data_IF_769732276325
#
_entry.id   IF_769732276325
#
_cell.length_a   1.000
_cell.length_b   1.000
_cell.length_c   1.000
_cell.angle_alpha   90.00
_cell.angle_beta   90.00
_cell.angle_gamma   90.00
#
_symmetry.space_group_name_H-M   'P 1'
#
loop_
_entity.id
_entity.type
_entity.pdbx_description
1 polymer ?
#
# COMPACT_ATOMS: atom_id res chain seq x y z
N UNK A 1 30.69 -17.64 -0.48
CA UNK A 1 30.12 -19.09 0.47
C UNK A 1 29.82 -18.14 1.33
N UNK A 2 28.84 -17.77 1.71
CA UNK A 2 27.97 -16.77 3.10
C UNK A 2 27.97 -17.62 4.08
N UNK A 3 28.40 -17.42 5.07
CA UNK A 3 27.98 -18.48 6.41
C UNK A 3 26.63 -17.92 6.75
N UNK A 4 26.00 -18.67 7.29
CA UNK A 4 24.55 -18.83 8.14
C UNK A 4 24.87 -18.20 9.25
N UNK A 5 24.38 -16.56 9.65
CA UNK A 5 24.40 -16.13 10.63
C UNK A 5 23.85 -17.08 11.64
N UNK A 6 24.42 -16.68 12.90
CA UNK A 6 24.34 -17.20 14.44
C UNK A 6 22.82 -17.04 14.50
N UNK A 7 21.81 -17.98 15.09
CA UNK A 7 20.42 -17.62 15.45
C UNK A 7 20.81 -16.58 16.55
N UNK A 8 21.04 -15.93 17.62
CA UNK A 8 21.05 -14.62 17.91
C UNK A 8 21.72 -13.40 16.93
N UNK A 9 22.10 -13.29 15.85
CA UNK A 9 22.67 -12.33 15.32
C UNK A 9 21.30 -11.84 13.96
N UNK A 10 20.50 -13.27 13.68
CA UNK A 10 19.50 -13.40 12.99
C UNK A 10 18.29 -12.26 13.92
N UNK A 11 17.85 -12.69 15.42
CA UNK A 11 16.77 -12.69 16.26
C UNK A 11 17.02 -10.68 16.04
N UNK A 12 18.64 -10.60 16.63
CA UNK A 12 18.82 -8.93 16.24
C UNK A 12 18.56 -7.87 14.94
N UNK A 13 18.96 -8.57 13.87
CA UNK A 13 18.59 -8.53 12.68
C UNK A 13 16.96 -8.09 12.21
N UNK A 14 16.47 -9.15 12.86
CA UNK A 14 14.79 -9.22 12.55
C UNK A 14 14.19 -8.10 13.54
N UNK A 15 14.79 -7.91 14.76
CA UNK A 15 14.45 -6.84 15.72
C UNK A 15 14.49 -5.47 15.22
N UNK A 16 15.36 -5.34 14.57
CA UNK A 16 15.86 -4.26 13.42
C UNK A 16 15.22 -3.61 12.48
N UNK A 17 14.42 -5.02 11.47
CA UNK A 17 13.99 -4.49 10.74
C UNK A 17 12.33 -4.57 11.04
N UNK A 18 11.93 -4.84 12.53
CA UNK A 18 10.81 -5.24 13.06
C UNK A 18 10.10 -3.00 13.37
N UNK A 19 11.65 -2.51 13.38
CA UNK A 19 11.65 -1.48 14.48
C UNK A 19 11.49 -0.35 13.27
N UNK A 20 11.96 -1.15 11.92
CA UNK A 20 11.91 0.35 10.44
C UNK A 20 10.60 -0.29 9.79
N UNK A 21 10.00 -1.24 10.16
CA UNK A 21 8.67 -1.51 9.76
C UNK A 21 7.55 -1.15 10.81
N UNK A 22 7.54 -0.57 11.60
CA UNK A 22 6.95 -0.56 13.09
C UNK A 22 6.85 1.48 12.88
N UNK A 23 8.18 2.19 11.87
CA UNK A 23 8.25 3.47 12.25
C UNK A 23 7.48 3.60 10.52
N UNK A 24 7.96 3.32 9.32
CA UNK A 24 6.89 2.93 8.52
C UNK A 24 5.48 3.22 8.95
N UNK A 25 5.06 2.36 9.33
CA UNK A 25 3.29 2.44 10.19
C UNK A 25 3.38 3.90 10.37
N UNK A 26 3.54 4.12 11.56
CA UNK A 26 3.66 5.07 12.37
C UNK A 26 3.67 6.76 11.53
N UNK A 27 4.67 6.29 10.96
CA UNK A 27 5.03 7.89 10.15
C UNK A 27 5.23 7.72 8.59
N UNK A 28 3.96 6.84 7.91
CA UNK A 28 3.89 6.81 6.44
C UNK A 28 3.61 8.39 5.66
N UNK A 29 2.86 9.23 5.97
CA UNK A 29 2.80 10.33 5.90
C UNK A 29 3.58 11.08 5.43
N UNK A 30 4.77 11.13 6.51
CA UNK A 30 6.06 11.86 6.54
C UNK A 30 6.75 12.08 5.59
N UNK A 31 7.85 12.80 4.75
CA UNK A 31 8.84 12.66 3.79
C UNK A 31 9.42 11.82 4.69
N UNK A 32 9.44 10.15 4.48
CA UNK A 32 10.50 8.81 4.87
C UNK A 32 11.61 8.48 3.67
N UNK A 33 12.56 8.52 3.66
CA UNK A 33 13.47 8.40 2.37
C UNK A 33 14.03 7.06 2.97
N UNK A 34 14.37 6.10 2.40
CA UNK A 34 15.07 4.27 2.66
C UNK A 34 16.00 4.69 3.49
N UNK A 35 17.24 6.20 3.38
CA UNK A 35 18.27 6.07 4.11
C UNK A 35 18.29 6.71 5.34
N UNK A 36 17.21 7.04 5.70
CA UNK A 36 16.37 7.78 7.05
C UNK A 36 16.17 6.51 8.04
N UNK A 37 15.62 5.79 7.41
CA UNK A 37 15.50 4.62 8.22
C UNK A 37 16.31 3.74 8.18
N UNK A 38 17.88 3.14 7.14
CA UNK A 38 18.86 2.41 7.38
C UNK A 38 19.15 3.28 8.74
N UNK A 39 19.53 4.79 8.71
CA UNK A 39 20.40 5.27 9.84
C UNK A 39 19.91 4.50 11.44
N UNK A 40 18.66 4.81 11.05
CA UNK A 40 17.18 4.13 12.45
C UNK A 40 18.42 3.17 12.98
N UNK A 41 18.49 2.20 12.28
CA UNK A 41 18.81 1.17 12.44
C UNK A 41 20.47 0.70 12.71
N UNK A 42 20.99 1.57 12.25
CA UNK A 42 22.58 1.29 11.96
C UNK A 42 22.77 0.19 10.54
N UNK A 43 21.98 0.59 9.78
CA UNK A 43 22.78 -0.18 8.31
C UNK A 43 22.68 0.56 6.94
N UNK A 44 23.00 0.21 6.56
CA UNK A 44 22.92 0.61 5.04
C UNK A 44 21.79 0.31 4.49
N UNK A 45 21.19 1.80 3.32
CA UNK A 45 20.42 1.43 2.42
C UNK A 45 20.02 0.16 1.66
N UNK A 46 21.37 -0.50 1.12
CA UNK A 46 21.04 -1.20 0.58
C UNK A 46 21.10 -2.73 1.10
N UNK A 47 21.95 -3.24 2.37
CA UNK A 47 21.69 -3.71 3.44
C UNK A 47 20.25 -4.27 3.92
N UNK A 48 19.65 -2.60 4.46
CA UNK A 48 18.26 -2.42 5.06
C UNK A 48 17.37 -3.15 3.48
N UNK A 49 17.68 -2.71 2.68
CA UNK A 49 16.26 -3.06 1.38
C UNK A 49 16.53 -4.59 0.98
N UNK A 50 17.47 -4.84 0.96
CA UNK A 50 17.83 -6.21 1.19
C UNK A 50 16.90 -7.33 2.17
N UNK A 51 17.26 -7.49 3.46
CA UNK A 51 17.43 -7.83 4.65
C UNK A 51 15.49 -7.61 4.82
N UNK A 52 14.94 -6.18 4.74
CA UNK A 52 13.62 -6.32 4.58
C UNK A 52 12.46 -6.75 3.67
N UNK A 53 13.11 -7.37 2.09
CA UNK A 53 12.46 -7.88 1.54
C UNK A 53 12.54 -9.48 1.70
N UNK A 54 13.77 -10.24 2.03
CA UNK A 54 14.18 -11.25 2.83
C UNK A 54 12.68 -11.37 3.99
N UNK A 55 12.87 -10.84 4.74
CA UNK A 55 11.57 -10.86 5.87
C UNK A 55 10.42 -10.35 5.35
N UNK A 56 10.07 -9.37 4.98
CA UNK A 56 8.58 -8.86 4.62
C UNK A 56 8.21 -9.56 2.96
N UNK A 57 9.34 -9.54 2.14
CA UNK A 57 8.35 -9.93 0.82
C UNK A 57 8.38 -9.01 -0.47
N UNK A 58 9.08 -7.47 0.35
CA UNK A 58 9.20 -6.46 -0.56
C UNK A 58 9.88 -5.52 -0.57
N UNK A 59 10.34 -4.26 -0.58
CA UNK A 59 11.26 -3.56 -0.64
C UNK A 59 10.44 -2.45 0.75
N UNK A 60 11.54 -1.73 1.65
CA UNK A 60 10.71 -0.70 2.76
C UNK A 60 9.95 0.84 1.77
N UNK A 61 10.53 0.79 0.40
CA UNK A 61 9.92 1.96 -0.28
C UNK A 61 8.53 1.29 -0.70
N UNK A 62 8.64 0.28 -1.28
CA UNK A 62 7.66 -0.71 -2.04
C UNK A 62 6.49 -0.65 -0.39
N UNK A 63 6.93 -1.01 0.61
CA UNK A 63 6.27 -1.13 2.01
C UNK A 63 5.79 0.09 2.19
N UNK A 64 6.57 1.46 2.32
CA UNK A 64 6.04 2.82 2.37
C UNK A 64 4.89 3.38 1.64
N UNK A 65 4.91 2.60 0.41
CA UNK A 65 3.49 2.87 -0.79
C UNK A 65 2.54 2.36 -0.80
N UNK A 66 2.70 0.78 0.10
CA UNK A 66 1.11 -0.02 -0.12
C UNK A 66 0.84 0.94 0.87
N UNK A 67 0.98 1.44 2.55
CA UNK A 67 0.46 2.06 3.59
C UNK A 67 0.04 2.70 3.27
N UNK A 68 0.90 4.38 2.30
CA UNK A 68 0.25 5.04 1.70
C UNK A 68 -1.06 4.96 0.82
N UNK A 69 -1.02 3.95 0.15
CA UNK A 69 -2.35 3.53 -0.99
C UNK A 69 -3.38 2.85 -0.16
N UNK A 70 -3.12 1.77 1.38
CA UNK A 70 -4.47 2.04 1.77
C UNK A 70 -4.50 2.53 2.55
N UNK A 71 -3.97 4.03 2.98
CA UNK A 71 -5.17 5.45 3.56
C UNK A 71 -5.30 6.29 2.58
N UNK A 72 -4.66 6.42 1.25
CA UNK A 72 -5.68 6.99 0.09
C UNK A 72 -6.77 6.71 -0.02
N UNK A 73 -7.02 5.14 0.04
CA UNK A 73 -8.40 4.42 -0.75
C UNK A 73 -8.88 4.87 0.42
N UNK A 74 -8.80 4.60 2.32
CA UNK A 74 -9.82 5.50 2.78
C UNK A 74 -10.62 6.68 3.01
N UNK A 75 -9.45 7.40 2.50
CA UNK A 75 -9.21 8.92 2.42
C UNK A 75 -10.41 9.13 1.30
N UNK A 76 -9.98 8.54 -0.21
CA UNK A 76 -10.85 8.41 -1.34
C UNK A 76 -12.55 8.19 -1.18
N UNK A 77 -12.53 6.89 -0.39
CA UNK A 77 -14.16 6.46 0.20
C UNK A 77 -14.78 7.53 0.86
N UNK A 78 -14.09 8.14 1.43
CA UNK A 78 -14.78 9.16 1.73
C UNK A 78 -15.23 10.24 1.28
N UNK A 79 -14.22 10.69 0.87
CA UNK A 79 -15.03 11.61 -0.82
C UNK A 79 -14.63 13.09 -0.33
N UNK A 80 -14.12 13.46 0.54
CA UNK A 80 -14.11 14.96 1.66
C UNK A 80 -12.78 15.43 0.74
N UNK A 81 -12.15 14.41 0.08
CA UNK A 81 -10.62 15.26 -0.44
C UNK A 81 -10.88 14.95 -2.05
N UNK A 82 -10.17 15.80 -3.05
CA UNK A 82 -9.53 15.30 -3.94
C UNK A 82 -8.63 14.32 -4.04
N UNK A 83 -8.43 13.82 -5.19
CA UNK A 83 -7.22 13.04 -5.70
C UNK A 83 -5.67 13.52 -5.44
N UNK A 84 -5.92 14.59 -6.02
CA UNK A 84 -4.50 15.51 -5.60
C UNK A 84 -4.22 15.90 -3.90
N UNK A 85 -5.46 16.07 -3.20
CA UNK A 85 -5.30 16.48 -1.81
C UNK A 85 -5.09 15.13 -1.37
N UNK A 86 -5.74 14.24 -1.34
CA UNK A 86 -5.32 12.98 -1.01
C UNK A 86 -3.86 12.09 -1.46
N UNK A 87 -3.58 12.97 -2.77
CA UNK A 87 -1.78 12.43 -2.70
C UNK A 87 -0.89 12.95 -1.53
N UNK A 88 -1.04 14.11 -1.31
CA UNK A 88 0.04 14.89 -0.97
C UNK A 88 -0.44 14.75 1.24
N UNK A 89 -1.65 14.02 1.21
CA UNK A 89 -2.32 14.18 2.26
C UNK A 89 -1.22 12.35 3.16
N UNK A 90 -1.12 11.81 2.24
CA UNK A 90 -0.74 10.57 2.50
C UNK A 90 1.10 10.40 2.58
N UNK A 91 1.55 11.91 2.19
CA UNK A 91 3.04 11.89 2.18
C UNK A 91 3.55 11.67 0.72
N UNK A 92 3.07 11.72 -0.18
CA UNK A 92 3.27 11.63 -1.74
C UNK A 92 3.75 12.79 -2.19
N UNK A 93 5.12 12.79 -3.22
CA UNK A 93 5.48 14.25 -3.31
C UNK A 93 4.99 14.49 -4.83
N UNK A 94 4.30 13.44 -5.63
CA UNK A 94 4.36 13.91 -6.97
C UNK A 94 2.83 12.91 -7.27
N UNK A 95 1.86 13.31 -7.65
CA UNK A 95 0.69 13.10 -8.24
C UNK A 95 1.23 11.66 -9.52
N UNK A 96 1.70 11.97 -10.08
CA UNK A 96 1.65 11.18 -11.07
C UNK A 96 2.78 9.86 -10.58
N UNK A 97 3.65 9.39 -9.75
CA UNK A 97 3.94 8.87 -8.85
C UNK A 97 2.91 8.19 -8.35
N UNK A 98 2.30 8.81 -7.55
CA UNK A 98 0.82 8.02 -6.63
C UNK A 98 -0.18 7.35 -7.65
N UNK A 99 0.16 8.39 -8.63
CA UNK A 99 -1.58 7.40 -9.87
C UNK A 99 -1.35 6.04 -9.94
N UNK A 100 -0.02 6.31 -10.43
CA UNK A 100 0.83 4.60 -11.03
C UNK A 100 0.91 3.85 -9.83
N UNK A 101 1.55 4.24 -8.98
CA UNK A 101 0.85 3.28 -7.89
C UNK A 101 -0.28 2.73 -7.21
N UNK A 102 -1.28 3.68 -7.19
CA UNK A 102 -2.19 3.20 -6.77
C UNK A 102 -2.91 2.65 -7.94
N UNK A 103 -3.22 2.81 -9.33
CA UNK A 103 -3.56 1.70 -10.35
C UNK A 103 -2.60 0.53 -10.31
N UNK A 104 -1.57 -0.02 -10.13
CA UNK A 104 -0.49 -1.32 -9.80
C UNK A 104 -0.81 -2.17 -8.43
N UNK A 105 -1.70 -1.50 -7.26
CA UNK A 105 -2.10 -1.99 -6.71
C UNK A 105 -3.73 -2.16 -6.05
N UNK A 106 -4.29 -1.72 -6.65
CA UNK A 106 -5.51 -1.53 -6.90
C UNK A 106 -6.26 -1.58 -7.59
N UNK A 107 -5.56 -1.66 -8.83
CA UNK A 107 -6.41 -2.80 -10.35
C UNK A 107 -7.04 -1.38 -11.19
N UNK A 108 -7.22 0.17 -10.29
CA UNK A 108 -8.01 0.99 -11.05
C UNK A 108 -7.32 2.12 -10.79
N UNK A 109 -7.86 3.46 -11.74
CA UNK A 109 -7.05 4.78 -11.16
C UNK A 109 -7.70 5.05 -9.94
N UNK A 110 -7.35 6.14 -9.11
CA UNK A 110 -7.68 6.75 -7.93
C UNK A 110 -9.24 7.79 -8.02
N UNK A 111 -9.50 8.24 -9.33
CA UNK A 111 -9.99 9.01 -9.75
C UNK A 111 -11.46 7.91 -9.84
N UNK A 112 -11.57 7.17 -11.05
CA UNK A 112 -12.12 5.92 -10.96
C UNK A 112 -12.64 5.07 -9.38
N UNK A 113 -11.51 4.95 -8.69
CA UNK A 113 -11.83 4.28 -7.53
C UNK A 113 -12.93 5.50 -6.60
N UNK A 114 -12.67 6.69 -6.21
CA UNK A 114 -13.49 7.43 -5.49
C UNK A 114 -14.81 7.46 -6.21
N UNK A 115 -15.04 7.90 -7.42
CA UNK A 115 -16.42 7.96 -8.47
C UNK A 115 -17.07 6.44 -7.98
N UNK A 116 -16.66 5.30 -8.04
CA UNK A 116 -17.08 4.23 -7.56
C UNK A 116 -17.57 4.30 -5.80
N UNK A 117 -16.68 4.42 -5.22
CA UNK A 117 -17.35 4.11 -3.88
C UNK A 117 -18.29 5.53 -3.59
N UNK A 118 -18.54 6.40 -4.36
CA UNK A 118 -19.73 7.44 -3.86
C UNK A 118 -21.03 7.02 -4.27
N UNK A 119 -20.95 6.14 -5.43
CA UNK A 119 -22.12 5.63 -6.00
C UNK A 119 -22.36 4.36 -5.49
N UNK A 120 -21.68 3.32 -4.33
CA UNK A 120 -22.22 3.05 -2.90
C UNK A 120 -22.25 3.42 -2.33
N UNK A 121 -21.83 4.45 -1.87
CA UNK A 121 -22.20 5.55 -0.39
C UNK A 121 -23.75 5.76 -0.69
N UNK A 122 -24.80 5.49 -1.20
CA UNK A 122 -26.75 5.59 -1.65
C UNK A 122 -27.13 4.57 -1.28
N UNK A 123 -26.64 3.42 -1.51
CA UNK A 123 -27.28 2.18 -1.57
C UNK A 123 -27.72 1.47 -0.27
N UNK A 124 -28.82 1.11 0.34
CA UNK A 124 -29.14 0.93 1.29
C UNK A 124 -28.49 -1.05 1.93
N UNK A 125 -28.13 -1.19 2.30
CA UNK A 125 -27.31 -2.77 2.64
C UNK A 125 -28.24 -3.62 2.60
N UNK A 126 -29.68 -3.89 2.37
CA UNK A 126 -30.68 -4.39 1.75
C UNK A 126 -30.25 -4.66 0.41
N UNK A 127 -30.36 -3.53 -0.62
CA UNK A 127 -30.65 -3.60 -1.93
C UNK A 127 -28.93 -3.80 -2.42
N UNK A 128 -27.66 -3.84 -1.89
CA UNK A 128 -26.76 -4.60 -2.55
C UNK A 128 -26.89 -5.16 -1.83
N UNK A 129 -27.17 -6.54 -1.19
CA UNK A 129 -27.39 -7.98 -0.87
C UNK A 129 -28.48 -8.72 -1.98
N UNK A 130 -29.36 -7.75 -2.42
CA UNK A 130 -30.57 -7.97 -3.66
C UNK A 130 -29.47 -8.25 -5.13
N UNK A 131 -28.90 -7.07 -4.86
CA UNK A 131 -28.13 -6.96 -6.87
C UNK A 131 -26.74 -8.12 -6.72
N UNK A 132 -25.96 -7.86 -5.31
CA UNK A 132 -24.65 -9.14 -5.88
C UNK A 132 -25.20 -10.49 -5.31
N UNK A 133 -26.44 -11.14 -5.04
CA UNK A 133 -26.90 -11.89 -5.09
C UNK A 133 -26.62 -13.08 -6.21
N UNK A 134 -25.39 -13.82 -5.94
CA UNK A 134 -24.86 -14.30 -6.91
C UNK A 134 -25.77 -15.16 -7.46
N UNK A 135 -26.23 -14.98 -8.83
CA UNK A 135 -26.68 -16.37 -9.66
C UNK A 135 -25.63 -17.99 -9.59
N UNK A 136 -26.17 -18.37 -8.84
CA UNK A 136 -25.66 -20.02 -8.99
C UNK A 136 -25.88 -20.56 -10.31
N UNK A 137 -24.36 -20.55 -10.77
CA UNK A 137 -24.20 -20.61 -12.09
C UNK A 137 -24.27 -19.86 -13.30
N UNK A 138 -23.35 -19.72 -13.92
CA UNK A 138 -22.68 -19.46 -14.83
C UNK A 138 -21.97 -17.88 -15.02
N UNK A 139 -20.20 -18.49 -15.24
CA UNK A 139 -19.16 -17.60 -14.93
C UNK A 139 -19.64 -16.17 -15.86
N UNK A 140 -19.17 -15.12 -15.54
CA UNK A 140 -19.45 -13.93 -15.99
C UNK A 140 -18.62 -13.77 -17.98
N UNK A 141 -19.35 -13.52 -18.91
CA UNK A 141 -19.02 -13.39 -20.51
C UNK A 141 -18.04 -12.22 -20.21
N UNK A 142 -15.97 -12.61 -20.54
CA UNK A 142 -15.74 -11.66 -21.32
C UNK A 142 -16.19 -10.94 -22.37
N UNK A 143 -16.29 -9.56 -21.89
CA UNK A 143 -16.35 -8.75 -23.25
C UNK A 143 -14.95 -8.78 -24.13
N UNK A 144 -15.63 -8.88 -25.36
CA UNK A 144 -14.66 -8.28 -26.49
C UNK A 144 -14.61 -6.81 -26.77
N UNK A 145 -14.13 -6.09 -27.30
CA UNK A 145 -13.71 -4.77 -27.82
C UNK A 145 -13.85 -5.02 -29.59
N UNK A 146 -14.96 -3.99 -30.57
CA UNK A 146 -14.63 -4.21 -31.77
C UNK A 146 -13.54 -2.91 -31.70
#
# INVERSE_FOLDING_TARGET
MSSRPAPAQRLRDLARLRRVKDRIDREYAQPLDVEALARGVHMSAGHLSREFKLAYGESPYSYLMTRRIERAMSLLRRGDLSVTEVCFEVGCSSLGTFSTRFTELVGMPPSAYRRAARTTAGIPTCVSKQVTRPVRNREAPTSSRN
#
